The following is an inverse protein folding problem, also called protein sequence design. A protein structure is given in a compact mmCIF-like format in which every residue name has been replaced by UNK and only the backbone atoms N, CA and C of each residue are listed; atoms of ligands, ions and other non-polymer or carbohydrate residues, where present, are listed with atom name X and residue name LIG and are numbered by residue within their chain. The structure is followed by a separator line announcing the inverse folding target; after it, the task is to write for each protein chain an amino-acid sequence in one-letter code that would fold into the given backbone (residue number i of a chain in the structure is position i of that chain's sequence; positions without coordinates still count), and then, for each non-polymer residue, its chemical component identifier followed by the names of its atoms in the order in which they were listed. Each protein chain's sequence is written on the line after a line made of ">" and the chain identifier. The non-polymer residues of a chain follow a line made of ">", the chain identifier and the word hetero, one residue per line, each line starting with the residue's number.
data_IF_047762417622
#
_entry.id   IF_047762417622
#
_cell.length_a   1.000
_cell.length_b   1.000
_cell.length_c   1.000
_cell.angle_alpha   90.00
_cell.angle_beta   90.00
_cell.angle_gamma   90.00
#
_symmetry.space_group_name_H-M   'P 1'
#
loop_
_entity.id
_entity.type
_entity.pdbx_description
1 polymer ?
#
# COMPACT_ATOMS: atom_id res chain seq x y z
N UNK A 1 -20.51 14.03 6.85
CA UNK A 1 -19.13 14.02 7.08
C UNK A 1 -19.07 12.91 5.86
N UNK A 2 -17.95 13.34 5.09
CA UNK A 2 -17.44 12.45 4.01
C UNK A 2 -17.34 10.78 4.93
N UNK A 3 -17.68 9.60 4.26
CA UNK A 3 -17.17 8.55 4.12
C UNK A 3 -15.47 8.14 4.61
N UNK A 4 -14.89 8.06 5.15
CA UNK A 4 -13.57 7.56 5.24
C UNK A 4 -13.36 5.96 4.24
N UNK A 5 -11.96 6.61 3.40
CA UNK A 5 -12.07 5.32 2.53
C UNK A 5 -11.42 4.17 3.20
N UNK A 6 -11.14 3.26 2.65
CA UNK A 6 -11.00 1.82 3.22
C UNK A 6 -9.50 1.10 2.16
N UNK A 7 -8.45 0.77 2.99
CA UNK A 7 -7.57 -0.02 2.42
C UNK A 7 -7.66 -1.39 3.62
N UNK A 8 -7.03 -2.11 2.21
CA UNK A 8 -6.37 -3.48 2.75
C UNK A 8 -5.15 -3.96 2.05
N UNK A 9 -4.10 -4.30 2.22
CA UNK A 9 -2.72 -4.44 2.00
C UNK A 9 -2.72 -5.48 1.48
N UNK A 10 -1.90 -5.98 0.09
CA UNK A 10 -1.74 -7.39 -0.33
C UNK A 10 -0.84 -7.84 1.15
N UNK A 11 -1.05 -9.74 1.24
CA UNK A 11 -0.18 -10.64 1.81
C UNK A 11 -0.47 -11.77 1.09
N UNK A 12 0.68 -12.31 1.60
CA UNK A 12 1.17 -14.04 0.31
C UNK A 12 0.09 -14.91 0.93
N UNK A 13 -0.83 -14.78 1.90
CA UNK A 13 -2.06 -15.43 2.45
C UNK A 13 -2.72 -14.82 3.24
N UNK A 14 -3.86 -15.47 3.69
CA UNK A 14 -4.58 -14.79 4.17
C UNK A 14 -4.52 -14.33 6.00
N UNK A 15 -3.10 -14.78 6.45
CA UNK A 15 -2.38 -14.52 7.61
C UNK A 15 -1.55 -13.80 7.81
N UNK A 16 -0.83 -13.37 6.15
CA UNK A 16 -0.24 -12.37 6.08
C UNK A 16 -0.12 -10.88 6.54
N UNK A 17 -0.48 -10.39 7.67
CA UNK A 17 -0.62 -8.98 8.11
C UNK A 17 0.27 -8.11 8.23
N UNK A 18 1.92 -8.73 7.50
CA UNK A 18 2.96 -8.00 7.90
C UNK A 18 2.68 -6.64 6.98
N UNK A 19 2.27 -6.26 5.97
CA UNK A 19 2.03 -4.61 6.00
C UNK A 19 1.49 -3.86 6.84
N UNK A 20 0.48 -4.73 7.01
CA UNK A 20 -0.60 -3.20 8.51
C UNK A 20 0.15 -3.54 9.77
N UNK A 21 1.05 -3.97 10.22
CA UNK A 21 1.77 -4.24 11.20
C UNK A 21 3.09 -3.10 10.80
N UNK A 22 3.44 -3.27 9.78
CA UNK A 22 4.64 -2.38 9.41
C UNK A 22 3.88 -0.51 8.91
N UNK A 23 3.00 -0.72 9.07
CA UNK A 23 2.65 0.62 8.85
C UNK A 23 2.04 1.01 10.17
N UNK A 24 1.76 0.44 11.08
CA UNK A 24 1.35 0.57 12.84
C UNK A 24 2.75 0.94 13.23
N UNK A 25 3.45 0.53 12.85
CA UNK A 25 4.85 0.70 12.88
C UNK A 25 6.17 1.64 12.26
N UNK A 26 5.26 2.46 11.87
CA UNK A 26 5.98 3.65 11.49
C UNK A 26 6.62 3.53 10.31
N UNK A 27 6.89 2.18 9.60
CA UNK A 27 8.63 1.51 8.83
C UNK A 27 7.93 1.78 7.52
N UNK A 28 6.14 1.27 7.38
CA UNK A 28 6.17 1.53 6.02
C UNK A 28 5.20 2.83 5.93
N UNK A 29 5.51 3.66 4.81
CA UNK A 29 4.75 4.70 4.40
C UNK A 29 4.41 5.51 3.24
N UNK A 30 4.89 4.18 2.41
CA UNK A 30 4.55 4.10 0.57
C UNK A 30 3.75 2.95 0.09
N UNK A 31 3.03 3.21 -0.69
CA UNK A 31 2.53 1.58 -1.44
C UNK A 31 2.03 2.22 -2.77
N UNK A 32 2.56 1.41 -3.55
CA UNK A 32 2.08 1.91 -4.72
C UNK A 32 1.42 0.69 -5.71
N UNK A 33 0.40 1.06 -6.59
CA UNK A 33 -0.02 -0.08 -7.30
C UNK A 33 -0.14 0.22 -8.96
N UNK A 34 -0.59 -0.69 -9.91
CA UNK A 34 -0.56 -0.55 -11.31
C UNK A 34 -1.52 0.68 -11.69
N UNK A 35 -1.16 1.90 -12.32
CA UNK A 35 -2.10 2.63 -12.91
C UNK A 35 -3.13 2.60 -13.34
N UNK A 36 -3.90 0.86 -13.96
CA UNK A 36 -4.92 0.55 -14.32
C UNK A 36 -5.87 0.30 -13.01
N UNK A 37 -5.26 -0.19 -11.93
CA UNK A 37 -6.24 -0.72 -10.81
C UNK A 37 -6.04 0.06 -9.94
N UNK A 38 -5.21 1.26 -9.87
CA UNK A 38 -5.40 2.18 -8.68
C UNK A 38 -6.53 2.92 -8.64
N UNK A 39 -7.31 3.12 -9.59
CA UNK A 39 -8.89 3.59 -9.55
C UNK A 39 -9.66 2.86 -9.16
N UNK A 40 -9.88 1.65 -9.44
CA UNK A 40 -10.79 0.41 -9.49
C UNK A 40 -11.06 0.10 -7.75
N UNK A 41 -11.67 -0.37 -7.38
CA UNK A 41 -12.19 -0.62 -6.22
C UNK A 41 -11.72 -2.32 -6.04
N UNK A 42 -11.38 -3.14 -5.30
CA UNK A 42 -10.65 -4.02 -5.01
C UNK A 42 -11.26 -4.65 -3.60
N UNK A 43 -11.80 -5.81 -3.54
CA UNK A 43 -12.34 -6.42 -2.54
C UNK A 43 -13.70 -5.29 -2.04
N UNK A 44 -13.63 -6.42 0.01
CA UNK A 44 -14.61 -5.38 0.35
C UNK A 44 -13.99 -4.18 0.86
N UNK A 45 -12.53 -4.03 1.13
CA UNK A 45 -12.14 -2.72 1.84
C UNK A 45 -10.91 -2.08 1.56
N UNK A 46 -11.06 -2.41 -0.06
CA UNK A 46 -10.10 -1.48 -0.70
C UNK A 46 -11.01 -0.78 -1.59
N UNK A 47 -11.21 0.68 -1.30
CA UNK A 47 -12.06 1.54 -2.26
C UNK A 47 -11.47 1.90 -3.50
N UNK A 48 -10.05 2.31 -3.43
CA UNK A 48 -9.09 2.53 -4.73
C UNK A 48 -9.23 3.96 -4.58
N UNK A 49 -8.57 4.84 -5.97
CA UNK A 49 -8.47 6.19 -5.83
C UNK A 49 -8.13 7.11 -5.30
N UNK A 50 -7.27 6.64 -4.31
CA UNK A 50 -6.58 7.75 -2.90
C UNK A 50 -6.13 9.00 -3.63
N UNK A 51 -6.49 10.08 -2.77
CA UNK A 51 -6.06 11.64 -3.28
C UNK A 51 -5.69 12.14 -1.63
N UNK A 52 -4.66 12.77 -1.92
CA UNK A 52 -3.92 14.07 -0.84
C UNK A 52 -5.17 14.62 -0.32
N UNK A 53 -5.14 14.05 1.42
CA UNK A 53 -6.04 14.51 2.58
C UNK A 53 -7.04 13.38 2.85
N UNK A 54 -7.51 12.20 2.06
CA UNK A 54 -8.09 11.23 2.23
C UNK A 54 -7.51 10.67 3.50
N UNK A 55 -8.35 10.55 4.47
CA UNK A 55 -8.40 9.43 6.03
C UNK A 55 -8.91 8.11 5.49
N UNK A 56 -8.24 7.24 5.60
CA UNK A 56 -8.33 6.07 5.52
C UNK A 56 -7.85 5.08 6.48
N UNK A 57 -9.46 4.10 6.64
CA UNK A 57 -9.00 2.98 7.45
C UNK A 57 -8.30 1.70 6.76
N UNK A 58 -7.35 1.27 7.62
CA UNK A 58 -6.48 0.43 7.28
C UNK A 58 -7.18 -1.23 8.09
N UNK A 59 -7.66 -2.11 6.45
CA UNK A 59 -8.04 -3.02 7.66
C UNK A 59 -6.94 -4.68 7.42
N UNK A 60 -6.89 -5.34 8.04
CA UNK A 60 -6.26 -6.94 7.78
C UNK A 60 -6.72 -7.63 7.16
N UNK A 61 -6.14 -8.88 6.35
CA UNK A 61 -6.67 -9.80 5.28
C UNK A 61 -8.09 -10.64 6.54
N UNK A 62 -8.15 -10.17 7.90
CA UNK A 62 -9.69 -10.79 8.38
C UNK A 62 -10.23 -9.93 8.81
N UNK A 63 -10.26 -8.53 7.36
CA UNK A 63 -11.14 -7.79 7.49
C UNK A 63 -11.64 -6.93 9.27
N UNK A 64 -10.42 -6.69 10.06
CA UNK A 64 -10.34 -6.11 11.07
C UNK A 64 -9.80 -4.77 10.63
N UNK A 65 -10.61 -3.92 11.33
CA UNK A 65 -9.63 -2.39 11.63
C UNK A 65 -8.20 -2.32 12.21
N UNK A 66 -6.94 -1.81 11.59
CA UNK A 66 -5.89 -1.97 12.67
C UNK A 66 -5.48 -0.95 12.94
N UNK A 67 -5.59 0.43 11.65
CA UNK A 67 -5.53 1.76 12.26
C UNK A 67 -6.05 2.45 11.14
N UNK A 68 -5.67 3.66 11.02
CA UNK A 68 -6.22 4.99 10.57
C UNK A 68 -5.19 5.94 9.80
N UNK A 69 -4.60 6.18 8.16
CA UNK A 69 -3.57 7.22 7.65
C UNK A 69 -4.22 7.48 7.00
N UNK A 70 -3.44 8.94 6.67
CA UNK A 70 -3.85 10.21 5.73
C UNK A 70 -3.15 10.02 4.43
N UNK A 71 -3.30 10.06 3.77
CA UNK A 71 -2.96 10.50 2.45
C UNK A 71 -2.41 11.54 1.89
N UNK A 72 -1.06 11.72 1.86
CA UNK A 72 -0.05 13.04 2.14
C UNK A 72 0.54 13.47 0.63
N UNK A 73 0.76 12.35 -0.41
CA UNK A 73 1.32 12.53 -1.70
C UNK A 73 0.52 11.55 -2.69
N UNK A 74 0.24 11.64 -3.80
CA UNK A 74 -0.01 10.70 -4.63
C UNK A 74 0.82 11.07 -6.46
N UNK A 75 1.56 9.95 -6.61
CA UNK A 75 2.15 10.21 -8.21
C UNK A 75 2.73 9.28 -8.95
N UNK A 76 2.67 9.35 -10.19
CA UNK A 76 3.09 8.22 -11.14
C UNK A 76 5.13 8.04 -10.76
N UNK A 77 5.06 7.08 -11.14
CA UNK A 77 6.79 6.56 -11.24
C UNK A 77 6.66 5.94 -12.66
N UNK A 78 7.83 5.56 -13.15
CA UNK A 78 8.17 4.29 -13.73
C UNK A 78 9.16 3.37 -12.88
N UNK A 79 8.96 2.28 -12.93
CA UNK A 79 9.11 1.09 -12.65
C UNK A 79 10.99 0.33 -12.84
N UNK A 80 11.58 1.27 -14.29
CA UNK A 80 13.29 1.20 -13.78
C UNK A 80 13.74 2.55 -13.44
N UNK A 81 13.36 3.52 -12.85
CA UNK A 81 13.76 4.69 -12.08
C UNK A 81 13.17 4.49 -10.66
N UNK A 82 12.52 3.96 -9.64
CA UNK A 82 11.84 4.47 -8.49
C UNK A 82 12.67 5.45 -7.63
N UNK A 83 12.34 6.07 -7.36
CA UNK A 83 12.80 7.35 -5.86
C UNK A 83 13.11 6.16 -5.06
N UNK A 84 14.11 6.66 -4.00
CA UNK A 84 14.04 6.03 -2.97
C UNK A 84 13.09 6.88 -1.98
N UNK A 85 12.58 7.42 -1.96
CA UNK A 85 11.04 7.63 -1.32
C UNK A 85 10.39 6.39 -1.06
N UNK A 86 10.34 6.28 -2.61
CA UNK A 86 9.33 5.16 -2.34
C UNK A 86 9.97 3.72 -2.20
N UNK A 87 10.87 3.37 -2.53
CA UNK A 87 11.19 1.63 -2.20
C UNK A 87 11.82 2.02 -0.71
N UNK A 88 12.02 2.52 -0.29
CA UNK A 88 12.33 2.84 1.15
C UNK A 88 11.06 2.91 2.04
N UNK A 89 10.00 3.74 1.63
CA UNK A 89 8.45 3.76 2.54
C UNK A 89 8.00 2.82 2.29
N UNK A 90 8.41 1.65 0.92
CA UNK A 90 7.52 0.33 0.57
C UNK A 90 7.83 -0.63 1.78
N UNK A 91 9.30 -0.27 2.50
CA UNK A 91 9.95 -1.30 3.13
C UNK A 91 11.17 -2.23 2.89
N UNK A 92 11.68 -2.04 1.34
CA UNK A 92 12.45 -2.55 0.74
C UNK A 92 13.80 -1.94 1.14
N UNK A 93 15.36 -2.28 0.81
CA UNK A 93 16.06 -2.27 0.90
C UNK A 93 17.03 -1.07 -0.03
N UNK A 94 16.48 -1.72 -1.13
CA UNK A 94 17.18 -1.56 -2.65
C UNK A 94 16.05 -1.13 -3.69
N UNK A 95 16.15 -0.54 -4.85
CA UNK A 95 15.00 -0.64 -5.90
C UNK A 95 15.15 -1.88 -6.55
N UNK A 96 16.18 -2.69 -6.38
CA UNK A 96 16.41 -3.97 -7.07
C UNK A 96 15.49 -4.72 -6.60
N UNK A 97 15.60 -4.52 -4.77
CA UNK A 97 14.81 -5.56 -4.18
C UNK A 97 13.21 -5.30 -4.63
N UNK A 98 12.84 -4.29 -4.80
CA UNK A 98 11.28 -3.41 -4.92
C UNK A 98 11.32 -4.20 -6.18
N UNK A 99 11.84 -4.04 -7.18
CA UNK A 99 11.86 -4.54 -8.67
C UNK A 99 11.28 -6.04 -8.09
N UNK A 100 12.15 -7.01 -8.05
CA UNK A 100 11.99 -8.03 -7.65
C UNK A 100 10.65 -8.71 -6.77
N UNK A 101 10.39 -8.51 -5.66
CA UNK A 101 9.36 -8.87 -5.53
C UNK A 101 7.88 -8.12 -6.27
N UNK A 102 7.58 -7.22 -6.65
CA UNK A 102 6.91 -6.65 -7.59
C UNK A 102 6.62 -7.65 -8.35
N UNK A 103 7.87 -8.15 -9.34
CA UNK A 103 7.47 -9.07 -10.48
C UNK A 103 7.12 -10.44 -10.09
N UNK A 104 7.48 -10.91 -8.59
CA UNK A 104 6.86 -12.10 -8.57
C UNK A 104 5.61 -12.16 -7.62
N UNK A 105 5.46 -11.01 -7.37
CA UNK A 105 3.77 -10.54 -6.85
C UNK A 105 2.92 -10.48 -7.88
N UNK A 106 2.86 -10.03 -9.24
CA UNK A 106 2.35 -9.86 -10.19
C UNK A 106 2.86 -10.26 -11.53
N UNK A 107 2.76 -12.19 -11.10
CA UNK A 107 3.56 -12.85 -12.59
C UNK A 107 2.71 -12.70 -13.90
N UNK A 108 1.12 -11.80 -14.04
CA UNK A 108 0.79 -12.23 -14.89
C UNK A 108 0.94 -10.55 -15.75
N UNK A 109 1.52 -9.66 -15.08
CA UNK A 109 2.04 -8.18 -15.73
C UNK A 109 3.47 -9.01 -16.15
N UNK A 110 3.42 -7.48 -17.26
CA UNK A 110 4.85 -7.47 -17.77
C UNK A 110 5.67 -6.58 -17.56
N UNK A 111 6.31 -6.43 -15.95
CA UNK A 111 7.04 -5.26 -15.28
C UNK A 111 8.04 -5.12 -16.06
N UNK A 112 8.39 -4.16 -16.75
CA UNK A 112 9.61 -3.13 -17.66
C UNK A 112 9.71 -1.92 -17.25
N UNK A 113 10.81 -1.84 -17.57
CA UNK A 113 11.47 -0.05 -17.09
C UNK A 113 10.29 0.89 -17.36
N UNK A 114 9.85 1.03 -18.49
CA UNK A 114 9.10 2.23 -18.37
C UNK A 114 7.31 1.55 -17.99
N UNK A 115 7.65 0.62 -17.12
CA UNK A 115 6.16 0.45 -17.22
C UNK A 115 5.78 1.43 -15.24
N UNK A 116 4.05 1.91 -15.59
CA UNK A 116 4.02 2.98 -14.67
C UNK A 116 3.48 2.51 -13.08
N UNK A 117 3.58 2.70 -12.56
CA UNK A 117 3.04 2.79 -10.97
C UNK A 117 2.05 3.91 -9.90
N UNK A 118 1.49 3.99 -9.71
CA UNK A 118 0.77 5.43 -9.08
C UNK A 118 1.25 5.06 -7.67
N UNK A 119 2.03 5.86 -6.85
CA UNK A 119 2.50 5.89 -5.59
C UNK A 119 1.31 6.60 -4.49
N UNK A 120 0.77 5.96 -3.54
CA UNK A 120 0.64 6.56 -2.46
C UNK A 120 1.29 6.60 -0.87
N UNK A 121 1.73 8.10 -0.81
CA UNK A 121 1.94 8.54 0.50
C UNK A 121 1.42 8.62 1.51
N UNK A 122 1.44 8.55 2.69
CA UNK A 122 0.57 8.40 3.73
C UNK A 122 1.58 8.29 5.02
N UNK A 123 0.78 9.20 5.92
CA UNK A 123 0.98 9.42 7.53
C UNK A 123 0.24 8.23 8.07
N UNK A 124 0.90 7.29 9.24
CA UNK A 124 0.05 7.08 10.78
C UNK A 124 -0.84 7.78 11.37
N UNK A 125 -1.97 7.95 11.48
CA UNK A 125 -3.13 9.01 12.30
C UNK A 125 -3.12 8.56 13.60
N UNK A 126 -3.30 7.16 13.94
CA UNK A 126 -4.31 6.76 14.91
C UNK A 126 -3.54 5.03 15.14
N UNK A 127 -3.33 4.13 15.63
CA UNK A 127 -3.37 2.58 15.98
C UNK A 127 -4.76 2.53 16.69
N UNK A 128 -5.58 1.99 16.24
CA UNK A 128 -7.03 0.72 16.59
C UNK A 128 -6.25 -0.12 17.23
N UNK A 129 -6.26 -1.32 16.39
CA UNK A 129 -5.80 -2.24 17.29
C UNK A 129 -4.32 -2.98 16.68
N UNK A 130 -3.39 -2.94 17.92
CA UNK A 130 -2.17 -4.07 18.11
C UNK A 130 -1.85 -5.53 18.12
N UNK A 131 -3.10 -5.97 18.66
CA UNK A 131 -2.96 -7.19 18.36
C UNK A 131 -3.83 -8.22 17.96
N UNK A 132 -3.29 -9.26 17.28
CA UNK A 132 -4.48 -10.21 16.66
C UNK A 132 -5.00 -11.09 18.41
N UNK A 133 -5.98 -11.05 18.90
CA UNK A 133 -6.49 -12.25 19.96
C UNK A 133 -7.25 -13.30 19.02
N UNK A 134 -6.55 -14.37 19.45
CA UNK A 134 -6.92 -15.38 18.61
C UNK A 134 -8.04 -16.20 19.12
#
# INVERSE_FOLDING_TARGET
>A
MNRRKRLTFWGADENDDSLPRAVMEGRKTVTADTVADYHTPYGEYGDGGYVPGDIIEVYDLKQRLRCIIKATKVYTIEFGDIPEEVWRGETFSSAEEFRECHIRCMPHLELHDHFELVTLHFELIEIIARDVVD
#
